data_IF_862923674074
#
_entry.id   IF_862923674074
#
_cell.length_a   1.000
_cell.length_b   1.000
_cell.length_c   1.000
_cell.angle_alpha   90.00
_cell.angle_beta   90.00
_cell.angle_gamma   90.00
#
_symmetry.space_group_name_H-M   'P 1'
#
loop_
_entity.id
_entity.type
_entity.pdbx_description
1 polymer ?
#
# COMPACT_ATOMS: atom_id res chain seq x y z
N UNK A 1 -25.27 26.71 -19.15
CA UNK A 1 -24.45 25.98 -18.24
C UNK A 1 -23.00 25.66 -18.21
N UNK A 2 -22.60 27.07 -17.24
CA UNK A 2 -21.69 27.65 -16.91
C UNK A 2 -20.68 26.44 -16.37
N UNK A 3 -19.64 26.08 -16.86
CA UNK A 3 -18.50 25.40 -16.38
C UNK A 3 -17.90 26.59 -15.62
N UNK A 4 -17.79 26.72 -14.38
CA UNK A 4 -16.81 27.66 -13.70
C UNK A 4 -15.48 26.91 -13.65
N UNK A 5 -14.25 27.50 -14.36
CA UNK A 5 -13.22 26.77 -14.77
C UNK A 5 -12.24 27.05 -13.20
N UNK A 6 -12.36 26.23 -12.16
CA UNK A 6 -11.72 26.15 -11.10
C UNK A 6 -10.70 25.87 -11.64
N UNK A 7 -9.46 27.29 -11.52
CA UNK A 7 -8.03 27.20 -11.85
C UNK A 7 -7.62 26.34 -11.00
N UNK A 8 -6.89 25.13 -11.39
CA UNK A 8 -5.99 24.20 -10.82
C UNK A 8 -5.08 24.52 -10.08
N UNK A 9 -4.43 24.18 -8.76
CA UNK A 9 -3.13 24.86 -8.01
C UNK A 9 -2.58 23.99 -7.41
N UNK A 10 -1.60 23.85 -7.56
CA UNK A 10 -0.45 22.74 -7.21
C UNK A 10 -0.30 23.13 -5.83
N UNK A 11 -0.45 22.30 -4.26
CA UNK A 11 -0.19 23.23 -3.14
C UNK A 11 1.24 22.06 -2.85
N UNK A 12 1.26 20.83 -3.62
CA UNK A 12 2.89 20.11 -2.82
C UNK A 12 3.00 19.18 -4.07
N UNK A 13 4.24 18.70 -4.22
CA UNK A 13 5.02 18.07 -4.90
C UNK A 13 5.49 16.92 -4.55
N UNK A 14 5.71 15.38 -4.94
CA UNK A 14 5.96 14.43 -4.01
C UNK A 14 6.87 13.58 -5.03
N UNK A 15 7.77 12.79 -4.47
CA UNK A 15 9.01 12.35 -5.01
C UNK A 15 8.47 10.96 -5.52
N UNK A 16 7.47 9.93 -4.92
CA UNK A 16 6.15 9.22 -5.52
C UNK A 16 4.82 9.51 -5.65
N UNK A 17 4.12 8.24 -5.57
CA UNK A 17 2.76 8.19 -5.51
C UNK A 17 1.96 8.06 -3.92
N UNK A 18 2.90 7.23 -3.23
CA UNK A 18 2.70 6.61 -2.08
C UNK A 18 2.51 7.79 -1.07
N UNK A 19 4.07 8.83 -1.20
CA UNK A 19 3.99 9.83 -0.48
C UNK A 19 3.05 11.07 -0.77
N UNK A 20 2.02 10.98 -1.76
CA UNK A 20 1.18 11.97 -2.40
C UNK A 20 -0.09 11.46 -1.73
N UNK A 21 -0.82 10.25 -1.72
CA UNK A 21 -1.78 9.75 -1.33
C UNK A 21 -2.17 9.91 0.46
N UNK A 22 -1.10 10.46 0.91
CA UNK A 22 -1.67 10.67 2.40
C UNK A 22 -1.82 11.91 2.52
N UNK A 23 -1.51 12.64 1.84
CA UNK A 23 -1.87 14.02 2.07
C UNK A 23 -3.42 14.48 1.33
N UNK A 24 -3.53 13.48 0.28
CA UNK A 24 -4.47 13.16 -0.52
C UNK A 24 -5.60 13.46 -0.13
N UNK A 25 -5.74 12.07 0.77
CA UNK A 25 -6.73 11.58 1.77
C UNK A 25 -7.23 12.81 2.88
N UNK A 26 -6.31 13.28 3.65
CA UNK A 26 -6.42 14.21 4.67
C UNK A 26 -7.64 15.37 4.08
N UNK A 27 -6.71 15.69 3.14
CA UNK A 27 -7.47 17.04 1.89
C UNK A 27 -9.43 16.36 1.77
N UNK A 28 -9.00 15.26 1.39
CA UNK A 28 -10.19 14.84 1.12
C UNK A 28 -11.59 14.76 2.05
N UNK A 29 -11.15 14.01 3.36
CA UNK A 29 -11.55 14.01 4.59
C UNK A 29 -12.04 15.67 5.30
N UNK A 30 -10.85 16.36 4.61
CA UNK A 30 -11.44 17.80 5.21
C UNK A 30 -12.57 18.10 4.46
N UNK A 31 -12.59 17.71 2.90
CA UNK A 31 -13.73 18.58 2.37
C UNK A 31 -13.16 18.52 1.14
N UNK A 32 -12.02 18.85 0.97
CA UNK A 32 -11.41 19.94 0.07
C UNK A 32 -11.14 18.52 -1.32
N UNK A 33 -12.00 18.77 -2.46
CA UNK A 33 -11.63 18.10 -3.76
C UNK A 33 -9.92 18.00 -4.00
N UNK A 34 -9.40 16.91 -3.79
CA UNK A 34 -8.06 17.08 -4.13
C UNK A 34 -7.73 16.36 -5.02
N UNK A 35 -6.64 16.09 -5.96
CA UNK A 35 -6.53 15.06 -7.10
C UNK A 35 -5.07 15.08 -7.31
N UNK A 36 -4.63 13.86 -7.39
CA UNK A 36 -3.17 13.44 -7.78
C UNK A 36 -2.89 13.48 -9.62
N UNK A 37 -1.92 14.57 -9.84
CA UNK A 37 -1.50 14.63 -11.39
C UNK A 37 0.11 14.20 -11.61
N UNK A 38 -0.28 13.12 -12.33
CA UNK A 38 1.66 12.77 -12.82
C UNK A 38 1.97 14.34 -13.42
N UNK A 39 3.25 14.85 -12.92
CA UNK A 39 3.85 15.47 -13.77
C UNK A 39 4.57 14.92 -14.95
N UNK A 40 3.53 15.16 -16.38
CA UNK A 40 4.09 14.38 -17.58
C UNK A 40 3.87 15.88 -18.58
N UNK A 41 4.83 15.78 -19.77
CA UNK A 41 5.20 15.00 -20.30
C UNK A 41 6.63 15.05 -20.71
N UNK A 42 7.53 15.26 -19.68
CA UNK A 42 8.84 15.75 -20.53
C UNK A 42 9.84 14.04 -20.03
N UNK A 43 10.05 13.26 -21.37
CA UNK A 43 10.63 12.24 -21.23
C UNK A 43 12.24 12.31 -20.47
N UNK A 44 12.61 14.04 -19.61
CA UNK A 44 13.98 13.69 -19.05
C UNK A 44 13.94 13.76 -17.52
N UNK A 45 12.96 13.06 -17.12
CA UNK A 45 12.34 12.52 -15.74
C UNK A 45 11.86 11.07 -16.02
N UNK A 46 12.23 10.70 -16.79
CA UNK A 46 12.48 9.18 -16.59
C UNK A 46 14.39 8.57 -15.90
N UNK A 47 14.19 8.90 -14.72
CA UNK A 47 14.83 8.07 -13.42
C UNK A 47 15.77 6.81 -14.05
N UNK A 48 17.10 6.93 -14.51
CA UNK A 48 17.49 5.10 -14.61
C UNK A 48 17.21 4.60 -14.11
N UNK A 49 16.49 3.25 -14.31
CA UNK A 49 15.97 2.43 -12.80
C UNK A 49 14.42 2.14 -12.30
N UNK A 50 13.42 2.89 -13.53
CA UNK A 50 12.10 2.51 -13.44
C UNK A 50 11.69 3.28 -12.36
N UNK A 51 11.62 4.62 -11.62
CA UNK A 51 11.17 4.80 -10.47
C UNK A 51 10.30 6.07 -11.43
N UNK A 52 8.56 5.98 -10.88
CA UNK A 52 7.87 7.28 -11.68
C UNK A 52 8.17 8.12 -10.83
N UNK A 53 8.08 8.94 -12.02
CA UNK A 53 8.34 10.61 -11.46
C UNK A 53 7.53 11.34 -10.20
N UNK A 54 7.89 12.51 -10.45
CA UNK A 54 7.71 13.25 -9.40
C UNK A 54 5.68 13.79 -9.61
N UNK A 55 5.39 13.80 -8.51
CA UNK A 55 3.51 13.64 -8.22
C UNK A 55 2.91 14.97 -7.87
N UNK A 56 2.43 15.73 -8.29
CA UNK A 56 1.58 16.83 -8.00
C UNK A 56 0.16 16.21 -7.42
N UNK A 57 0.28 16.97 -6.32
CA UNK A 57 -0.83 17.65 -5.19
C UNK A 57 -1.50 18.63 -5.71
N UNK A 58 -3.16 18.51 -6.61
CA UNK A 58 -3.48 19.64 -6.76
C UNK A 58 -4.85 19.77 -6.42
N UNK A 59 -5.34 21.03 -6.07
CA UNK A 59 -6.62 21.57 -5.43
C UNK A 59 -6.95 23.06 -6.27
N UNK A 60 -8.33 22.78 -5.96
CA UNK A 60 -8.61 23.92 -6.45
C UNK A 60 -7.85 25.17 -5.58
N UNK A 61 -7.98 26.52 -6.94
CA UNK A 61 -7.14 27.68 -6.46
C UNK A 61 -8.11 28.24 -5.21
N UNK A 62 -9.56 28.68 -4.94
CA UNK A 62 -10.40 28.99 -4.52
C UNK A 62 -9.64 28.62 -3.04
N UNK A 63 -8.87 27.00 -2.73
CA UNK A 63 -8.79 26.07 -1.78
C UNK A 63 -7.66 25.82 -1.30
N UNK A 64 -6.22 26.88 -1.56
CA UNK A 64 -5.02 26.71 -1.89
C UNK A 64 -4.54 26.98 -0.33
N UNK A 65 -4.93 28.11 -0.08
CA UNK A 65 -4.93 28.21 1.51
C UNK A 65 -5.39 27.21 2.87
N UNK A 66 -6.51 26.89 2.04
CA UNK A 66 -7.12 26.18 3.50
C UNK A 66 -6.63 24.89 3.20
N UNK A 67 -6.15 24.51 2.12
CA UNK A 67 -5.11 23.17 1.95
C UNK A 67 -3.94 23.11 2.31
N UNK A 68 -3.29 24.39 2.72
CA UNK A 68 -1.98 24.46 2.97
C UNK A 68 -1.91 24.20 4.50
N UNK A 69 -3.25 25.05 5.14
CA UNK A 69 -3.76 24.94 6.80
C UNK A 69 -3.79 23.43 7.40
N UNK A 70 -4.55 22.64 6.28
CA UNK A 70 -4.97 21.46 7.14
C UNK A 70 -3.72 20.46 6.77
N UNK A 71 -2.67 20.73 6.06
CA UNK A 71 -2.01 20.04 5.58
C UNK A 71 -0.63 20.13 6.59
N UNK A 72 -0.41 21.38 6.91
CA UNK A 72 0.69 22.21 8.24
C UNK A 72 -0.74 21.66 9.34
N UNK A 73 -1.19 21.51 9.50
CA UNK A 73 -2.08 20.89 11.06
C UNK A 73 -1.58 19.50 11.06
N UNK A 74 -2.05 18.83 10.14
CA UNK A 74 -1.48 17.21 10.22
C UNK A 74 -0.05 17.44 10.27
N UNK A 75 0.49 18.09 9.43
CA UNK A 75 2.34 17.73 9.75
C UNK A 75 2.61 17.86 11.37
N UNK A 76 2.03 18.93 12.23
CA UNK A 76 2.19 19.50 13.23
C UNK A 76 1.70 18.71 14.62
N UNK A 77 0.58 17.72 14.01
CA UNK A 77 0.30 16.47 15.24
C UNK A 77 1.06 15.56 15.65
N UNK A 78 1.53 15.62 16.79
CA UNK A 78 2.70 14.56 16.93
C UNK A 78 2.05 12.94 16.65
N UNK A 79 2.89 12.43 16.32
CA UNK A 79 2.62 10.59 15.87
C UNK A 79 1.80 10.25 16.99
N UNK A 80 0.52 10.05 16.99
CA UNK A 80 -0.76 9.78 17.46
C UNK A 80 -0.48 8.46 16.65
N UNK A 81 0.02 7.44 17.50
CA UNK A 81 0.27 5.97 17.87
C UNK A 81 0.45 5.32 16.65
N UNK A 82 1.22 4.64 15.66
CA UNK A 82 1.15 4.20 14.60
C UNK A 82 -0.11 3.34 14.08
N UNK A 83 -1.40 3.25 14.49
CA UNK A 83 -2.37 2.95 14.76
C UNK A 83 -2.82 3.17 12.67
N UNK A 84 -2.04 2.00 12.00
CA UNK A 84 -2.90 1.37 10.53
C UNK A 84 -2.46 2.43 9.55
N UNK A 85 -1.50 3.10 9.32
CA UNK A 85 -1.13 3.01 7.62
C UNK A 85 -1.49 1.63 7.24
N UNK A 86 -2.30 1.46 6.18
CA UNK A 86 -2.28 0.36 5.47
C UNK A 86 -1.13 0.36 4.26
N UNK A 87 0.00 0.28 5.44
CA UNK A 87 1.45 -0.37 4.15
C UNK A 87 0.08 -1.43 4.01
N UNK A 88 0.49 -1.47 2.14
CA UNK A 88 0.38 -2.43 1.23
C UNK A 88 1.72 -3.24 1.50
N UNK A 89 1.09 -4.45 2.37
CA UNK A 89 2.13 -5.42 3.09
C UNK A 89 2.75 -5.85 1.77
N UNK A 90 3.56 -6.22 1.47
CA UNK A 90 4.01 -6.71 -0.45
C UNK A 90 4.04 -8.03 0.16
N UNK A 91 3.44 -8.51 -0.71
CA UNK A 91 2.75 -9.74 -0.41
C UNK A 91 3.48 -11.24 -0.11
N UNK A 92 5.24 -11.26 -0.52
CA UNK A 92 6.13 -11.49 -0.43
C UNK A 92 6.28 -11.79 1.20
N UNK A 93 5.74 -10.88 2.23
CA UNK A 93 5.46 -11.21 3.54
C UNK A 93 4.68 -11.90 3.89
N UNK A 94 3.79 -12.15 3.92
CA UNK A 94 2.54 -13.13 3.80
C UNK A 94 3.25 -14.36 3.48
N UNK A 95 3.77 -14.59 2.39
CA UNK A 95 4.54 -16.17 2.15
C UNK A 95 5.94 -16.03 3.09
N UNK A 96 6.73 -14.91 3.72
CA UNK A 96 7.68 -15.75 4.48
C UNK A 96 6.73 -15.76 5.10
N UNK A 97 5.97 -15.03 6.20
CA UNK A 97 5.23 -15.80 7.72
C UNK A 97 5.20 -17.31 7.70
N UNK A 98 4.06 -17.05 6.50
CA UNK A 98 3.51 -18.96 6.11
C UNK A 98 4.39 -20.05 6.15
N UNK A 99 5.61 -19.57 5.14
CA UNK A 99 6.63 -20.22 5.50
C UNK A 99 7.51 -20.37 7.06
N UNK A 100 7.77 -19.27 7.98
CA UNK A 100 8.11 -19.16 8.93
C UNK A 100 7.26 -20.35 9.84
N UNK A 101 5.50 -20.16 10.14
CA UNK A 101 4.82 -20.96 10.42
C UNK A 101 5.17 -22.22 10.01
N UNK A 102 5.10 -22.68 8.59
CA UNK A 102 5.29 -24.23 8.69
C UNK A 102 6.97 -24.62 9.10
N UNK A 103 7.88 -24.15 9.32
CA UNK A 103 9.18 -24.59 9.65
C UNK A 103 9.06 -24.48 10.92
N UNK A 104 8.14 -23.56 11.57
CA UNK A 104 7.77 -23.58 13.41
C UNK A 104 6.80 -24.81 13.66
N UNK A 105 5.48 -25.08 12.65
CA UNK A 105 5.09 -26.38 12.53
C UNK A 105 5.77 -27.40 12.73
N UNK A 106 6.83 -27.59 11.34
CA UNK A 106 7.65 -28.80 11.48
C UNK A 106 8.92 -29.22 12.34
N UNK A 107 9.23 -28.08 12.71
CA UNK A 107 10.39 -28.30 14.64
C UNK A 107 9.21 -28.51 15.49
N UNK A 108 8.48 -27.75 16.19
CA UNK A 108 7.57 -28.53 16.83
C UNK A 108 7.12 -29.98 17.05
N UNK A 109 7.07 -30.91 15.35
CA UNK A 109 6.94 -31.71 15.56
C UNK A 109 8.22 -32.42 16.17
N UNK A 110 8.14 -33.58 17.20
CA UNK A 110 9.44 -34.28 17.54
C UNK A 110 9.86 -35.17 16.42
N UNK A 111 11.59 -35.28 15.87
CA UNK A 111 12.00 -35.88 14.86
C UNK A 111 11.20 -37.15 14.80
N UNK A 112 11.13 -38.29 16.13
CA UNK A 112 10.25 -39.52 16.14
C UNK A 112 8.98 -39.32 15.04
N UNK A 113 8.32 -38.60 15.01
CA UNK A 113 6.88 -38.36 14.59
C UNK A 113 6.67 -37.72 13.01
N UNK A 114 8.17 -37.67 12.84
CA UNK A 114 7.87 -36.79 11.19
C UNK A 114 7.79 -38.43 10.13
N UNK A 115 8.28 -39.26 10.25
CA UNK A 115 8.24 -40.67 9.42
C UNK A 115 6.70 -41.15 9.50
N UNK A 116 5.81 -41.33 11.37
CA UNK A 116 4.50 -42.11 10.73
C UNK A 116 3.35 -41.06 10.29
N UNK A 117 3.79 -39.57 10.66
CA UNK A 117 3.27 -38.52 10.01
C UNK A 117 2.92 -38.61 8.14
N UNK A 118 4.43 -38.56 7.69
CA UNK A 118 4.28 -38.50 6.39
C UNK A 118 3.70 -40.20 5.58
N UNK A 119 3.98 -41.17 6.28
CA UNK A 119 3.01 -42.10 5.95
C UNK A 119 1.34 -42.52 6.34
N UNK A 120 0.71 -42.08 7.48
CA UNK A 120 -0.30 -41.19 7.45
C UNK A 120 -0.94 -40.39 6.35
N UNK A 121 0.12 -39.06 5.77
CA UNK A 121 -0.68 -38.61 4.81
C UNK A 121 -0.36 -39.05 3.19
N UNK A 122 0.23 -40.16 2.93
CA UNK A 122 0.38 -41.33 2.11
C UNK A 122 -0.77 -41.94 2.12
N UNK A 123 -1.08 -42.79 2.90
CA UNK A 123 -2.37 -43.65 3.17
C UNK A 123 -3.12 -43.27 3.01
N UNK A 124 -3.47 -42.10 3.60
CA UNK A 124 -5.01 -41.21 3.13
C UNK A 124 -4.76 -40.20 1.80
N UNK A 125 -3.92 -40.05 1.18
CA UNK A 125 -4.13 -39.50 -0.51
C UNK A 125 -3.81 -40.97 -0.93
N UNK A 126 -3.58 -42.20 -1.15
CA UNK A 126 -3.81 -43.15 -1.52
C UNK A 126 -5.12 -43.81 -1.65
N UNK A 127 -5.69 -43.91 -0.12
CA UNK A 127 -7.31 -44.03 0.20
C UNK A 127 -8.12 -43.09 -0.89
N UNK A 128 -8.13 -41.66 -0.50
CA UNK A 128 -8.77 -40.63 -1.37
C UNK A 128 -8.59 -41.09 -2.49
N UNK A 129 -7.38 -41.08 -3.95
CA UNK A 129 -7.53 -41.33 -4.66
C UNK A 129 -8.17 -42.87 -5.06
N UNK A 130 -8.25 -43.72 -4.34
CA UNK A 130 -8.62 -45.01 -4.92
C UNK A 130 -10.40 -44.78 -4.52
N UNK A 131 -10.58 -44.46 -4.07
CA UNK A 131 -11.98 -44.00 -3.45
C UNK A 131 -12.82 -43.05 -5.01
N UNK A 132 -11.86 -42.35 -5.57
CA UNK A 132 -12.20 -41.67 -6.65
C UNK A 132 -11.96 -42.18 -7.76
N UNK A 133 -11.64 -43.35 -7.97
CA UNK A 133 -11.54 -44.22 -8.96
C UNK A 133 -12.40 -44.97 -9.12
#
# INVERSE_FOLDING_TARGET
MEQTQRDPAVVATFTDTWQAEFPQAHLKEAGIPAWLESAGPDERFLLPGGRTGPIRLVVPADRVEDARSVLLSAAAAPPEDDEFLPRRRPRWIVVACALVLMALLAASIPPELRLPLVFVAAALYGLWRFVRT
#
